data_IF_599673786370
#
_entry.id   IF_599673786370
#
_cell.length_a   1.000
_cell.length_b   1.000
_cell.length_c   1.000
_cell.angle_alpha   90.00
_cell.angle_beta   90.00
_cell.angle_gamma   90.00
#
_symmetry.space_group_name_H-M   'P 1'
#
loop_
_entity.id
_entity.type
_entity.pdbx_description
1 polymer ?
#
# COMPACT_ATOMS: atom_id res chain seq x y z
N UNK A 1 -74.26 -23.27 0.28
CA UNK A 1 -73.11 -22.89 -0.67
C UNK A 1 -72.09 -22.80 -0.01
N UNK A 2 -71.67 -24.46 0.10
CA UNK A 2 -70.68 -25.36 1.38
C UNK A 2 -69.15 -24.50 1.42
N UNK A 3 -68.52 -23.90 2.63
CA UNK A 3 -67.21 -23.45 2.79
C UNK A 3 -66.40 -24.05 2.30
N UNK A 4 -66.78 -25.61 1.98
CA UNK A 4 -65.50 -25.97 1.31
C UNK A 4 -65.13 -25.82 0.25
N UNK A 5 -66.20 -25.88 -0.92
CA UNK A 5 -66.35 -25.49 -2.14
C UNK A 5 -65.11 -24.02 -2.76
N UNK A 6 -65.47 -22.86 -1.62
CA UNK A 6 -65.05 -21.67 -2.22
C UNK A 6 -63.66 -22.00 -1.34
N UNK A 7 -63.11 -22.41 -0.77
CA UNK A 7 -61.80 -23.07 -0.10
C UNK A 7 -60.61 -23.18 -1.60
N UNK A 8 -61.36 -24.01 -2.49
CA UNK A 8 -60.60 -24.49 -3.64
C UNK A 8 -60.11 -23.87 -4.32
N UNK A 9 -60.85 -22.79 -5.00
CA UNK A 9 -60.34 -22.11 -5.79
C UNK A 9 -59.65 -20.05 -5.40
N UNK A 10 -59.42 -20.07 -4.10
CA UNK A 10 -58.58 -19.15 -3.31
C UNK A 10 -57.54 -19.79 -2.90
N UNK A 11 -57.27 -21.44 -3.24
CA UNK A 11 -56.18 -22.03 -3.02
C UNK A 11 -55.61 -22.02 -4.11
N UNK A 12 -56.15 -22.15 -5.29
CA UNK A 12 -55.17 -22.34 -6.65
C UNK A 12 -55.24 -21.00 -6.86
N UNK A 13 -55.66 -19.61 -6.81
CA UNK A 13 -55.89 -18.29 -7.09
C UNK A 13 -54.05 -18.18 -6.30
N UNK A 14 -54.48 -18.54 -5.26
CA UNK A 14 -52.78 -17.92 -4.24
C UNK A 14 -51.96 -18.48 -4.84
N UNK A 15 -52.09 -19.97 -5.39
CA UNK A 15 -51.25 -21.14 -6.14
C UNK A 15 -50.46 -20.10 -6.94
N UNK A 16 -51.24 -19.77 -7.88
CA UNK A 16 -50.98 -19.34 -9.61
C UNK A 16 -50.32 -17.70 -8.84
N UNK A 17 -50.76 -16.96 -8.31
CA UNK A 17 -50.20 -16.01 -7.62
C UNK A 17 -48.49 -16.22 -7.42
N UNK A 18 -48.36 -16.68 -6.36
CA UNK A 18 -47.40 -17.18 -5.94
C UNK A 18 -46.16 -18.05 -7.03
N UNK A 19 -46.88 -18.38 -7.75
CA UNK A 19 -45.86 -19.09 -9.08
C UNK A 19 -45.55 -17.70 -9.97
N UNK A 20 -46.86 -16.57 -10.43
CA UNK A 20 -46.14 -15.69 -10.96
C UNK A 20 -45.22 -14.75 -10.45
N UNK A 21 -44.89 -14.69 -9.33
CA UNK A 21 -43.63 -13.99 -8.19
C UNK A 21 -42.64 -14.79 -8.39
N UNK A 22 -41.99 -15.89 -9.09
CA UNK A 22 -41.06 -16.55 -9.04
C UNK A 22 -40.41 -16.05 -10.03
N UNK A 23 -40.50 -15.19 -11.19
CA UNK A 23 -39.61 -14.71 -12.20
C UNK A 23 -38.88 -13.53 -12.53
N UNK A 24 -38.44 -13.44 -10.96
CA UNK A 24 -37.51 -12.50 -10.67
C UNK A 24 -35.93 -12.99 -11.47
N UNK A 25 -34.57 -12.04 -11.59
CA UNK A 25 -33.42 -12.75 -11.88
C UNK A 25 -32.79 -13.48 -10.45
N UNK A 26 -31.97 -14.70 -10.59
CA UNK A 26 -31.14 -15.02 -9.50
C UNK A 26 -29.73 -14.46 -9.71
N UNK A 27 -29.46 -14.42 -8.44
CA UNK A 27 -28.10 -13.70 -8.64
C UNK A 27 -27.30 -14.21 -7.87
N UNK A 28 -25.77 -14.42 -8.08
CA UNK A 28 -24.86 -14.54 -6.91
C UNK A 28 -23.83 -13.73 -7.06
N UNK A 29 -22.78 -13.82 -5.85
CA UNK A 29 -21.79 -12.96 -5.67
C UNK A 29 -20.20 -14.50 -5.63
N UNK A 30 -19.66 -13.36 -6.75
CA UNK A 30 -18.21 -13.29 -6.80
C UNK A 30 -17.60 -12.53 -6.26
N UNK A 31 -16.47 -13.16 -5.45
CA UNK A 31 -15.32 -12.05 -4.85
C UNK A 31 -14.09 -11.95 -6.32
N UNK A 32 -14.01 -10.82 -6.33
CA UNK A 32 -12.95 -10.24 -7.15
C UNK A 32 -11.73 -9.31 -6.24
N UNK A 33 -10.00 -10.06 -7.08
CA UNK A 33 -9.28 -9.17 -6.49
C UNK A 33 -9.10 -8.13 -7.31
N UNK A 34 -9.41 -7.13 -7.06
CA UNK A 34 -8.96 -5.80 -7.76
C UNK A 34 -7.61 -5.19 -7.46
N UNK A 35 -6.76 -4.81 -8.10
CA UNK A 35 -5.69 -3.66 -7.76
C UNK A 35 -5.79 -1.89 -7.32
N UNK A 36 -5.90 -1.68 -6.48
CA UNK A 36 -6.22 -0.17 -6.42
C UNK A 36 -4.57 0.74 -6.57
N UNK A 37 -4.75 1.89 -6.88
CA UNK A 37 -3.41 2.39 -7.30
C UNK A 37 -2.59 2.80 -5.50
N UNK A 38 -1.73 3.42 -5.61
CA UNK A 38 -1.05 3.26 -4.26
C UNK A 38 -1.90 4.05 -3.75
N UNK A 39 -1.12 4.60 -2.76
CA UNK A 39 -1.70 5.68 -1.92
C UNK A 39 -1.25 6.81 -2.04
N UNK A 40 0.22 6.79 -2.33
CA UNK A 40 0.90 8.01 -3.31
C UNK A 40 0.54 8.10 -4.41
N UNK A 41 -0.18 7.52 -5.30
CA UNK A 41 -0.77 7.22 -6.12
C UNK A 41 0.04 7.18 -7.39
N UNK A 42 1.63 6.88 -6.93
CA UNK A 42 2.63 6.08 -7.88
C UNK A 42 1.91 5.08 -8.35
N UNK A 43 2.71 4.55 -9.81
CA UNK A 43 2.85 3.25 -10.49
C UNK A 43 4.21 3.09 -10.42
N UNK A 44 5.10 1.62 -9.83
CA UNK A 44 6.64 1.71 -10.49
C UNK A 44 6.13 0.58 -11.53
N UNK A 45 5.50 -0.33 -11.46
CA UNK A 45 5.53 -1.47 -12.62
C UNK A 45 5.95 -0.87 -13.79
N UNK A 46 6.89 -1.93 -13.86
CA UNK A 46 8.21 -1.59 -15.61
C UNK A 46 8.51 -0.74 -15.39
N UNK A 47 9.04 -0.05 -14.75
CA UNK A 47 10.03 0.54 -14.51
C UNK A 47 11.33 0.38 -13.53
N UNK A 48 12.55 1.09 -14.15
CA UNK A 48 13.75 0.95 -13.39
C UNK A 48 13.69 1.76 -11.96
N UNK A 49 14.51 1.78 -11.13
CA UNK A 49 14.58 2.80 -9.85
C UNK A 49 15.66 2.57 -9.36
N UNK A 50 15.97 3.60 -8.84
CA UNK A 50 17.33 3.57 -8.36
C UNK A 50 16.87 4.57 -6.51
N UNK A 51 18.04 4.48 -5.49
CA UNK A 51 17.39 4.85 -4.20
C UNK A 51 18.63 5.06 -4.07
N UNK A 52 18.65 7.06 -3.51
CA UNK A 52 19.58 7.68 -3.36
C UNK A 52 19.26 7.97 -1.73
N UNK A 53 20.60 8.18 -1.26
CA UNK A 53 20.46 8.61 0.35
C UNK A 53 21.56 9.99 0.90
N UNK A 54 21.01 10.99 1.32
CA UNK A 54 22.36 11.85 1.83
C UNK A 54 23.10 11.42 3.00
N UNK A 55 24.14 11.83 3.01
CA UNK A 55 24.92 11.39 4.01
C UNK A 55 25.61 12.61 4.79
N UNK A 56 25.65 13.14 6.01
CA UNK A 56 26.10 14.37 6.08
C UNK A 56 27.51 14.41 7.44
N UNK A 57 28.57 13.23 7.08
CA UNK A 57 29.54 12.58 7.80
C UNK A 57 29.37 12.33 9.32
N UNK A 58 28.22 12.61 9.91
CA UNK A 58 27.81 12.08 11.19
C UNK A 58 27.64 10.44 11.18
N UNK A 59 28.18 9.64 11.98
CA UNK A 59 27.80 8.38 11.59
C UNK A 59 26.87 7.63 12.44
N UNK A 60 26.51 8.19 13.27
CA UNK A 60 24.38 7.75 13.33
C UNK A 60 23.49 8.24 12.62
N UNK A 61 23.60 9.24 11.83
CA UNK A 61 22.95 10.14 10.92
C UNK A 61 22.83 9.05 10.04
N UNK A 62 24.16 8.73 9.08
CA UNK A 62 24.16 8.04 8.29
C UNK A 62 24.10 6.33 8.23
N UNK A 63 24.46 5.70 9.55
CA UNK A 63 23.98 4.97 9.73
C UNK A 63 22.48 4.48 9.50
N UNK A 64 21.63 5.79 10.02
CA UNK A 64 20.28 5.45 10.53
C UNK A 64 19.45 5.33 8.87
N UNK A 65 20.30 6.38 8.07
CA UNK A 65 19.47 6.75 6.83
C UNK A 65 19.80 5.62 5.80
N UNK A 66 21.08 4.90 5.83
CA UNK A 66 21.64 3.64 5.25
C UNK A 66 20.61 2.54 5.83
N UNK A 67 20.07 2.36 6.59
CA UNK A 67 19.45 0.90 7.15
C UNK A 67 17.73 1.70 6.43
N UNK A 68 17.08 2.99 6.83
CA UNK A 68 16.05 3.03 6.30
C UNK A 68 15.72 3.02 4.47
N UNK A 69 17.14 3.28 3.94
CA UNK A 69 17.35 3.50 2.81
C UNK A 69 16.88 1.48 2.15
N UNK A 70 17.36 1.04 2.97
CA UNK A 70 17.96 -0.80 2.64
C UNK A 70 16.51 -0.92 2.71
N UNK A 71 15.92 -0.56 3.93
CA UNK A 71 14.49 -0.98 4.26
C UNK A 71 13.21 -0.54 3.04
N UNK A 72 13.35 0.38 2.59
CA UNK A 72 12.81 1.39 1.51
C UNK A 72 12.87 0.09 0.29
N UNK A 73 14.05 0.04 -0.20
CA UNK A 73 14.25 -0.83 -1.19
C UNK A 73 13.87 -2.14 -1.09
N UNK A 74 13.98 -2.97 0.02
CA UNK A 74 13.56 -4.39 0.21
C UNK A 74 12.30 -4.33 0.35
N UNK A 75 11.28 -3.18 0.72
CA UNK A 75 9.95 -3.16 0.74
C UNK A 75 9.53 -3.53 -1.13
N UNK A 76 10.00 -2.35 -1.88
CA UNK A 76 9.88 -1.92 -2.90
C UNK A 76 10.13 -3.31 -4.05
N UNK A 77 11.35 -3.97 -3.80
CA UNK A 77 11.45 -5.23 -4.10
C UNK A 77 10.49 -6.04 -4.15
N UNK A 78 10.06 -6.01 -3.18
CA UNK A 78 8.97 -7.40 -2.39
C UNK A 78 7.88 -6.93 -3.60
N UNK A 79 7.53 -5.77 -3.36
CA UNK A 79 6.27 -4.93 -4.07
C UNK A 79 5.43 -5.19 -5.17
N UNK A 80 6.87 -4.94 -6.13
CA UNK A 80 6.84 -4.41 -7.15
C UNK A 80 7.56 -5.31 -8.35
N UNK A 81 8.71 -6.26 -7.43
CA UNK A 81 9.15 -7.32 -8.21
C UNK A 81 9.84 -8.94 -7.74
N UNK A 82 8.57 -9.09 -6.77
CA UNK A 82 8.74 -10.22 -6.12
C UNK A 82 9.78 -10.97 -5.47
N UNK A 83 10.76 -9.80 -5.67
CA UNK A 83 12.37 -10.10 -4.83
C UNK A 83 13.22 -9.86 -6.06
N UNK A 84 12.99 -9.89 -7.14
CA UNK A 84 13.73 -10.88 -8.69
C UNK A 84 14.55 -9.99 -8.79
N UNK A 85 14.35 -8.61 -8.78
CA UNK A 85 15.03 -7.28 -9.49
C UNK A 85 15.61 -6.50 -7.90
N UNK A 86 16.97 -6.28 -7.87
CA UNK A 86 17.61 -5.61 -6.50
C UNK A 86 17.23 -4.13 -7.37
N UNK A 87 17.06 -3.34 -5.98
CA UNK A 87 17.33 -1.60 -6.61
C UNK A 87 18.36 -1.78 -5.58
N UNK A 88 19.37 -0.64 -7.15
CA UNK A 88 20.77 0.20 -6.21
C UNK A 88 20.51 0.70 -5.60
N UNK A 89 21.20 1.05 -4.66
CA UNK A 89 21.48 1.78 -3.34
C UNK A 89 22.57 2.84 -3.79
N UNK A 90 22.75 4.44 -3.71
CA UNK A 90 23.58 5.47 -3.45
C UNK A 90 23.70 6.07 -2.67
N UNK A 91 24.70 6.09 -1.82
CA UNK A 91 25.32 6.89 -1.11
C UNK A 91 25.60 8.42 -2.15
N UNK A 92 25.13 9.62 -1.17
CA UNK A 92 25.59 10.73 -1.79
C UNK A 92 26.02 12.35 -0.94
N UNK A 93 26.38 12.57 -0.85
CA UNK A 93 27.04 13.70 0.01
C UNK A 93 26.18 14.71 0.47
N UNK A 94 25.71 15.05 1.72
CA UNK A 94 24.69 16.28 1.73
C UNK A 94 25.45 17.65 1.59
N UNK A 95 24.81 18.38 0.61
CA UNK A 95 25.53 19.77 0.26
C UNK A 95 24.76 20.56 0.98
N UNK A 96 25.30 21.69 2.18
CA UNK A 96 24.40 22.54 2.65
C UNK A 96 23.72 23.38 1.03
N UNK A 97 22.65 24.10 1.59
CA UNK A 97 21.98 25.35 1.19
C UNK A 97 21.53 24.49 -0.32
N UNK A 98 22.15 22.91 -0.80
CA UNK A 98 21.02 22.82 -1.82
C UNK A 98 20.12 22.68 -1.84
N UNK A 99 19.13 22.83 -3.23
CA UNK A 99 17.68 22.56 -3.54
C UNK A 99 17.45 21.26 -3.51
N UNK A 100 17.19 19.98 -3.01
CA UNK A 100 16.96 18.55 -3.26
C UNK A 100 15.50 18.13 -3.98
N UNK A 101 14.78 19.64 -3.49
CA UNK A 101 13.03 19.56 -4.39
C UNK A 101 13.19 20.02 -5.53
N UNK A 102 14.17 20.63 -6.06
CA UNK A 102 14.28 21.35 -7.31
C UNK A 102 14.15 20.02 -8.26
N UNK A 103 13.38 20.09 -9.82
CA UNK A 103 13.43 19.55 -10.64
C UNK A 103 14.39 18.93 -11.04
N UNK A 104 15.69 19.84 -11.46
CA UNK A 104 16.69 20.06 -11.98
C UNK A 104 17.87 18.98 -11.43
N UNK A 105 17.91 18.79 -9.97
CA UNK A 105 18.51 18.41 -9.07
C UNK A 105 18.32 16.65 -9.34
N UNK A 106 16.61 16.28 -9.33
CA UNK A 106 16.36 14.49 -9.65
C UNK A 106 16.39 13.97 -10.98
N UNK A 107 16.65 15.52 -12.36
CA UNK A 107 16.24 14.88 -13.17
C UNK A 107 18.15 14.56 -13.73
N UNK A 108 18.72 15.10 -12.81
CA UNK A 108 20.36 14.93 -13.39
C UNK A 108 20.68 13.57 -12.50
N UNK A 109 20.32 13.53 -11.54
CA UNK A 109 20.25 12.02 -10.89
C UNK A 109 19.71 11.09 -11.34
N UNK A 110 18.49 11.04 -12.09
CA UNK A 110 17.64 10.16 -12.85
C UNK A 110 18.90 10.35 -14.37
N UNK A 111 19.16 10.51 -14.95
CA UNK A 111 20.28 10.49 -16.08
C UNK A 111 21.91 10.12 -15.09
N UNK A 112 22.31 10.57 -14.07
CA UNK A 112 23.58 9.71 -13.54
C UNK A 112 22.99 8.53 -13.19
N UNK A 113 22.24 8.05 -13.03
CA UNK A 113 21.67 6.88 -12.28
C UNK A 113 21.33 5.84 -13.21
N UNK A 114 20.93 6.37 -14.79
CA UNK A 114 20.08 5.15 -15.80
C UNK A 114 18.97 4.73 -15.44
N UNK A 115 17.83 5.47 -14.47
CA UNK A 115 16.49 5.19 -14.38
C UNK A 115 15.82 5.90 -14.43
N UNK A 116 14.52 5.10 -14.38
CA UNK A 116 13.35 5.65 -14.36
C UNK A 116 12.80 6.54 -13.65
N UNK A 117 13.15 5.95 -12.45
CA UNK A 117 12.58 6.45 -11.37
C UNK A 117 13.57 7.12 -10.50
N UNK A 118 13.34 7.75 -9.94
CA UNK A 118 14.54 7.69 -8.62
C UNK A 118 13.95 8.56 -7.23
N UNK A 119 13.98 8.21 -5.89
CA UNK A 119 13.63 7.72 -4.39
C UNK A 119 15.12 8.31 -3.79
N UNK A 120 14.97 10.00 -3.83
CA UNK A 120 16.12 10.47 -2.82
C UNK A 120 15.54 10.55 -1.24
N UNK A 121 16.20 10.10 -0.11
CA UNK A 121 16.09 9.84 0.90
C UNK A 121 17.20 11.84 1.74
N UNK A 122 16.54 12.12 1.85
CA UNK A 122 17.24 13.58 3.07
C UNK A 122 17.48 12.70 4.33
N UNK A 123 18.69 13.53 4.98
CA UNK A 123 19.65 12.86 6.26
C UNK A 123 18.07 13.14 7.25
N UNK A 124 18.01 12.59 8.66
CA UNK A 124 17.20 12.36 9.42
C UNK A 124 17.51 13.48 10.00
N UNK A 125 16.13 13.82 10.54
CA UNK A 125 16.39 15.33 11.44
C UNK A 125 16.01 14.80 12.87
N UNK A 126 16.45 14.51 13.86
CA UNK A 126 15.98 14.11 15.00
C UNK A 126 15.98 15.32 16.29
N UNK A 127 15.13 14.89 16.54
CA UNK A 127 14.45 16.19 17.66
C UNK A 127 15.24 15.64 19.09
N UNK A 128 15.05 16.26 19.69
CA UNK A 128 15.35 16.07 21.59
C UNK A 128 14.34 14.50 21.76
N UNK A 129 15.20 13.72 22.34
CA UNK A 129 15.08 12.70 22.80
C UNK A 129 14.61 12.31 24.55
N UNK A 130 13.40 11.98 24.34
CA UNK A 130 12.07 12.06 25.76
C UNK A 130 13.00 10.66 26.68
N UNK A 131 13.92 10.88 27.52
CA UNK A 131 14.56 9.54 28.15
C UNK A 131 13.19 9.23 29.40
N UNK A 132 13.02 8.17 30.06
CA UNK A 132 12.63 7.63 30.94
C UNK A 132 13.34 7.52 32.49
N UNK A 133 12.41 8.25 33.13
CA UNK A 133 13.09 9.14 34.79
C UNK A 133 13.97 7.89 35.27
N UNK A 134 13.60 6.80 35.07
CA UNK A 134 13.98 5.18 35.62
C UNK A 134 15.20 4.77 34.89
N UNK A 135 16.43 4.52 35.33
CA UNK A 135 16.98 3.42 34.72
C UNK A 135 16.24 2.21 34.90
N UNK A 136 15.90 1.09 34.01
CA UNK A 136 15.67 -0.59 34.21
C UNK A 136 16.83 -1.11 34.69
N UNK A 137 17.46 -1.63 35.72
CA UNK A 137 18.28 -2.66 36.25
C UNK A 137 17.80 -3.77 35.76
N UNK A 138 18.10 -4.39 34.20
CA UNK A 138 17.56 -5.77 33.71
C UNK A 138 18.49 -7.04 34.10
N UNK A 139 18.50 -7.51 35.25
CA UNK A 139 19.63 -8.85 35.13
C UNK A 139 20.18 -8.56 36.53
N UNK A 140 21.10 -9.41 36.84
CA UNK A 140 22.19 -9.50 38.02
C UNK A 140 23.25 -8.89 37.98
N UNK A 141 23.22 -7.62 38.79
CA UNK A 141 24.35 -6.69 39.45
C UNK A 141 25.88 -7.48 38.35
N UNK A 142 26.50 -7.97 37.77
CA UNK A 142 27.93 -8.31 37.48
C UNK A 142 28.25 -7.08 36.41
N UNK A 143 27.36 -6.16 36.22
CA UNK A 143 28.43 -5.14 34.74
C UNK A 143 27.52 -3.59 35.20
N UNK A 144 28.55 -2.64 35.66
CA UNK A 144 27.74 -1.21 35.45
C UNK A 144 27.72 -0.91 34.38
N UNK A 145 26.22 -1.36 33.56
CA UNK A 145 25.58 -0.74 32.54
C UNK A 145 24.30 -0.60 33.16
N UNK A 146 23.87 0.39 33.09
CA UNK A 146 22.43 0.49 33.12
C UNK A 146 22.30 0.78 32.00
N UNK A 147 20.47 0.52 31.96
CA UNK A 147 19.74 0.44 30.36
C UNK A 147 18.72 1.60 30.90
N UNK A 148 18.66 2.79 29.84
CA UNK A 148 17.40 3.64 29.83
C UNK A 148 16.75 3.81 28.95
N UNK A 149 15.19 3.38 28.77
CA UNK A 149 14.44 3.61 27.81
C UNK A 149 14.19 5.25 27.00
N UNK A 150 14.26 5.67 25.79
CA UNK A 150 14.18 7.06 25.26
C UNK A 150 13.35 6.51 23.91
N UNK A 151 12.89 7.72 23.49
CA UNK A 151 11.59 7.76 22.72
C UNK A 151 12.59 8.89 21.48
N UNK A 152 13.22 8.38 20.32
CA UNK A 152 13.84 9.29 19.55
C UNK A 152 12.74 9.69 18.19
N UNK A 153 12.46 10.89 18.84
CA UNK A 153 11.47 11.74 17.73
C UNK A 153 12.55 11.82 16.13
N UNK A 154 11.41 11.71 15.33
CA UNK A 154 12.46 12.23 13.38
C UNK A 154 11.68 12.82 13.08
N UNK A 155 12.00 13.13 11.55
CA UNK A 155 11.41 13.05 10.31
C UNK A 155 12.15 13.19 9.20
N UNK A 156 12.05 12.47 8.03
CA UNK A 156 12.88 12.33 7.25
C UNK A 156 12.03 13.38 5.55
N UNK A 157 12.67 13.45 4.80
CA UNK A 157 11.78 14.03 3.60
C UNK A 157 12.54 12.54 2.54
N UNK A 158 11.22 12.55 1.99
CA UNK A 158 11.68 11.74 0.54
C UNK A 158 11.13 12.59 -0.47
N UNK A 159 12.25 12.51 -1.53
CA UNK A 159 12.14 13.34 -2.48
C UNK A 159 12.11 11.88 -3.97
N UNK A 160 10.43 11.87 -4.14
CA UNK A 160 10.46 11.07 -5.69
C UNK A 160 10.03 12.02 -7.26
N UNK A 161 10.80 11.16 -8.07
CA UNK A 161 10.60 11.84 -9.33
C UNK A 161 10.83 10.48 -9.93
N UNK A 162 9.84 10.61 -10.84
CA UNK A 162 8.92 9.53 -11.89
C UNK A 162 9.21 10.38 -13.34
N UNK A 163 10.52 10.02 -14.25
CA UNK A 163 10.81 10.57 -15.53
C UNK A 163 9.48 10.00 -16.69
N UNK A 164 9.04 8.92 -16.67
CA UNK A 164 7.79 8.48 -17.22
C UNK A 164 6.29 9.01 -16.56
N UNK A 165 6.42 9.68 -15.56
CA UNK A 165 4.93 10.58 -15.28
C UNK A 165 4.84 11.95 -16.02
N UNK A 166 3.70 11.65 -16.49
CA UNK A 166 3.02 12.92 -17.39
C UNK A 166 3.13 14.27 -16.77
N UNK A 167 3.01 14.09 -15.32
CA UNK A 167 2.99 15.25 -14.32
C UNK A 167 4.28 15.91 -14.00
N UNK A 168 5.61 15.56 -14.72
CA UNK A 168 6.94 16.35 -14.76
C UNK A 168 7.22 16.46 -13.50
N UNK A 169 7.15 16.05 -12.47
CA UNK A 169 6.80 17.14 -11.21
C UNK A 169 7.69 15.86 -10.30
N UNK A 170 8.66 16.91 -9.42
CA UNK A 170 9.05 16.39 -8.02
C UNK A 170 8.06 15.87 -6.52
N UNK A 171 7.53 14.86 -6.36
CA UNK A 171 6.64 15.21 -5.07
C UNK A 171 7.87 14.57 -3.97
N UNK A 172 7.04 15.45 -2.80
CA UNK A 172 7.48 15.40 -1.43
C UNK A 172 7.14 14.83 -0.72
N UNK A 173 7.77 13.85 -0.06
CA UNK A 173 6.86 12.69 1.08
C UNK A 173 7.51 13.21 2.43
N UNK A 174 6.60 13.74 3.39
CA UNK A 174 7.66 13.89 4.68
C UNK A 174 7.14 12.44 5.75
N UNK A 175 8.28 11.59 6.09
CA UNK A 175 7.86 10.99 7.31
C UNK A 175 8.32 11.34 8.86
N UNK A 176 7.26 11.17 9.47
CA UNK A 176 7.47 11.55 10.79
C UNK A 176 6.88 10.50 11.72
N UNK A 177 8.27 9.96 12.49
CA UNK A 177 7.79 9.02 13.78
C UNK A 177 8.62 9.09 14.92
N UNK A 178 8.85 8.30 15.52
CA UNK A 178 9.45 8.21 16.97
C UNK A 178 9.35 6.93 16.86
N UNK A 179 11.04 6.41 17.52
CA UNK A 179 11.02 5.16 17.76
C UNK A 179 11.67 4.75 19.55
N UNK A 180 10.99 3.74 20.11
CA UNK A 180 11.18 3.53 21.84
C UNK A 180 12.51 2.92 21.14
N UNK A 181 13.69 3.20 22.14
CA UNK A 181 14.92 2.60 21.82
C UNK A 181 15.18 2.31 23.35
N UNK A 182 16.08 1.37 23.91
CA UNK A 182 16.59 0.92 24.94
C UNK A 182 18.56 1.57 25.03
N UNK A 183 18.99 2.41 25.67
CA UNK A 183 20.14 2.90 25.64
C UNK A 183 20.91 2.40 26.78
N UNK A 184 22.32 2.01 26.25
CA UNK A 184 22.77 1.36 27.18
C UNK A 184 23.95 2.62 27.88
N UNK A 185 24.26 2.60 28.64
CA UNK A 185 25.11 3.63 29.47
C UNK A 185 25.89 3.03 30.75
N UNK A 186 26.83 4.03 31.12
CA UNK A 186 27.88 3.38 32.05
C UNK A 186 27.28 4.55 33.45
N UNK A 187 26.02 5.48 33.24
CA UNK A 187 25.96 6.47 34.41
C UNK A 187 26.67 7.83 34.49
N UNK A 188 27.81 8.03 33.52
CA UNK A 188 28.56 9.09 33.66
C UNK A 188 28.28 9.99 32.09
N UNK A 189 27.43 9.72 31.91
CA UNK A 189 27.81 10.32 30.17
C UNK A 189 26.62 11.75 30.20
N UNK A 190 27.25 12.46 29.46
CA UNK A 190 26.91 14.07 29.36
C UNK A 190 25.32 13.87 28.43
N UNK A 191 24.59 14.67 28.34
CA UNK A 191 23.20 14.71 27.92
C UNK A 191 23.43 14.57 26.19
N UNK A 192 24.25 14.66 25.56
CA UNK A 192 24.68 15.03 24.26
C UNK A 192 24.97 13.41 24.13
N UNK A 193 25.61 12.99 24.95
CA UNK A 193 26.06 11.31 24.91
C UNK A 193 25.45 10.44 24.91
N UNK A 194 24.40 11.18 25.63
CA UNK A 194 22.90 9.71 25.99
C UNK A 194 22.27 9.90 24.71
N UNK A 195 22.29 11.52 23.90
CA UNK A 195 21.29 11.41 22.33
C UNK A 195 22.05 10.83 21.47
N UNK A 196 23.41 10.84 21.61
CA UNK A 196 24.19 10.19 20.28
C UNK A 196 23.89 8.74 20.57
N UNK A 197 24.13 8.14 21.73
CA UNK A 197 23.56 6.77 22.03
C UNK A 197 22.09 6.21 21.46
N UNK A 198 21.42 7.07 21.79
CA UNK A 198 19.99 6.98 21.45
C UNK A 198 19.91 7.25 19.90
N UNK A 199 20.26 7.44 19.25
CA UNK A 199 20.35 7.99 17.81
C UNK A 199 20.73 6.65 17.43
N UNK A 200 22.24 6.11 17.67
CA UNK A 200 23.00 5.23 17.38
C UNK A 200 21.41 3.64 17.07
N UNK A 201 21.13 3.63 18.89
CA UNK A 201 20.16 2.93 18.87
C UNK A 201 18.77 2.75 17.76
N UNK A 202 18.51 3.99 17.71
CA UNK A 202 17.37 3.86 16.87
C UNK A 202 17.51 3.30 15.01
N UNK A 203 18.64 3.74 14.99
CA UNK A 203 19.22 3.04 13.57
C UNK A 203 19.27 1.57 13.47
N UNK A 204 19.01 0.63 14.64
CA UNK A 204 18.52 -0.58 14.12
C UNK A 204 16.34 -0.70 14.19
N UNK A 205 16.04 0.22 14.03
CA UNK A 205 14.55 0.03 13.81
C UNK A 205 14.55 0.63 12.26
N UNK A 206 15.40 1.60 11.92
CA UNK A 206 15.01 2.28 10.47
C UNK A 206 14.85 1.89 9.28
N UNK A 207 15.39 0.04 9.47
CA UNK A 207 14.50 -0.47 8.04
C UNK A 207 13.92 -0.71 8.47
N UNK A 208 12.77 -1.06 9.03
CA UNK A 208 11.85 -1.41 9.37
C UNK A 208 10.81 -0.32 9.41
N UNK A 209 11.38 1.09 9.22
CA UNK A 209 10.52 2.14 9.15
C UNK A 209 10.56 2.64 7.58
N UNK A 210 11.77 2.26 7.01
CA UNK A 210 11.66 2.01 5.50
C UNK A 210 11.06 1.45 4.79
N UNK A 211 10.99 -0.06 4.73
CA UNK A 211 9.77 -0.78 4.87
C UNK A 211 8.63 -0.34 4.64
N UNK A 212 7.94 -0.07 6.26
CA UNK A 212 6.69 0.99 6.67
C UNK A 212 6.56 1.85 5.23
N UNK A 213 7.15 3.13 4.92
CA UNK A 213 7.22 3.57 3.74
C UNK A 213 7.16 3.01 2.37
N UNK A 214 7.74 2.10 2.41
CA UNK A 214 7.86 1.12 0.71
C UNK A 214 6.25 0.94 0.74
N UNK A 215 5.76 0.57 1.53
CA UNK A 215 3.80 -0.40 1.74
C UNK A 215 3.36 1.22 1.28
N UNK A 216 3.34 2.47 1.55
CA UNK A 216 2.86 3.71 1.09
C UNK A 216 2.78 3.69 -0.82
N UNK A 217 3.79 3.26 -1.03
CA UNK A 217 3.86 3.26 -2.24
C UNK A 217 3.29 1.80 -3.35
N UNK A 218 3.42 0.88 -2.47
CA UNK A 218 2.94 -0.12 -3.44
C UNK A 218 1.44 -0.28 -3.31
N UNK A 219 1.09 -0.96 -4.41
CA UNK A 219 -0.34 -1.17 -4.39
C UNK A 219 -1.22 -2.01 -3.53
N UNK A 220 -2.53 -1.63 -3.18
CA UNK A 220 -3.12 -2.46 -2.30
C UNK A 220 -4.10 -2.97 -3.47
N UNK A 221 -4.23 -4.86 -3.01
CA UNK A 221 -5.31 -5.45 -3.63
C UNK A 221 -6.75 -5.48 -2.27
N UNK A 222 -7.84 -5.27 -3.24
CA UNK A 222 -8.75 -5.11 -2.42
C UNK A 222 -10.04 -6.55 -3.50
N UNK A 223 -10.24 -6.95 -1.99
CA UNK A 223 -11.23 -8.28 -2.81
C UNK A 223 -12.70 -7.58 -2.48
N UNK A 224 -13.24 -7.42 -3.81
CA UNK A 224 -14.90 -6.51 -4.23
C UNK A 224 -15.44 -7.85 -4.12
N UNK A 225 -16.51 -7.59 -3.44
CA UNK A 225 -17.88 -8.87 -3.69
C UNK A 225 -18.61 -8.06 -4.37
N UNK A 226 -18.73 -8.66 -5.76
CA UNK A 226 -20.06 -8.31 -6.96
C UNK A 226 -20.88 -9.12 -6.98
N UNK A 227 -22.21 -8.57 -7.02
CA UNK A 227 -23.34 -9.45 -7.42
C UNK A 227 -23.55 -9.57 -8.61
N UNK A 228 -24.21 -10.49 -9.81
CA UNK A 228 -24.41 -10.46 -11.03
C UNK A 228 -25.71 -11.45 -10.86
N UNK A 229 -26.67 -11.09 -11.30
CA UNK A 229 -27.91 -11.60 -11.84
C UNK A 229 -27.62 -12.13 -13.27
N UNK A 230 -28.61 -12.86 -13.07
CA UNK A 230 -28.95 -14.08 -14.11
C UNK A 230 -30.18 -14.52 -14.33
N UNK A 231 -30.92 -15.35 -15.77
CA UNK A 231 -31.61 -15.66 -15.99
C UNK A 231 -31.39 -17.11 -16.55
N UNK A 232 -32.67 -18.06 -16.58
CA UNK A 232 -32.11 -20.06 -17.06
C UNK A 232 -32.41 -19.97 -18.44
N UNK A 233 -32.40 -18.47 -19.15
CA UNK A 233 -32.54 -18.88 -20.81
C UNK A 233 -30.35 -18.82 -21.29
N UNK A 234 -30.54 -19.86 -22.23
CA UNK A 234 -29.18 -19.98 -22.84
C UNK A 234 -28.21 -19.15 -23.22
N UNK A 235 -28.59 -17.62 -23.46
CA UNK A 235 -27.69 -16.43 -23.37
C UNK A 235 -26.98 -16.03 -22.30
N UNK A 236 -28.43 -15.99 -21.32
CA UNK A 236 -27.52 -15.27 -19.72
C UNK A 236 -26.49 -16.78 -19.28
N UNK A 237 -26.84 -17.69 -19.24
CA UNK A 237 -25.83 -18.73 -18.82
C UNK A 237 -24.54 -18.61 -19.26
N UNK A 238 -24.51 -18.99 -20.53
CA UNK A 238 -23.58 -18.64 -21.16
C UNK A 238 -22.41 -17.52 -20.75
N UNK A 239 -23.16 -16.36 -20.80
CA UNK A 239 -22.44 -15.30 -20.21
C UNK A 239 -21.78 -15.27 -19.00
N UNK A 240 -22.45 -15.76 -18.14
CA UNK A 240 -22.20 -16.25 -16.74
C UNK A 240 -21.48 -17.69 -16.13
N UNK A 241 -21.32 -18.51 -17.42
CA UNK A 241 -20.20 -19.16 -17.15
C UNK A 241 -18.84 -18.58 -17.37
N UNK A 242 -18.95 -17.86 -18.81
CA UNK A 242 -17.71 -16.94 -18.95
C UNK A 242 -17.17 -16.76 -18.05
N UNK A 243 -17.85 -15.73 -16.99
CA UNK A 243 -17.34 -14.74 -16.41
C UNK A 243 -16.86 -15.78 -15.31
N UNK A 244 -17.74 -16.63 -14.01
CA UNK A 244 -17.44 -17.70 -12.97
C UNK A 244 -16.00 -18.32 -13.71
N UNK A 245 -15.83 -18.83 -15.09
CA UNK A 245 -14.61 -18.99 -15.87
C UNK A 245 -13.25 -17.97 -15.84
N UNK A 246 -13.41 -16.88 -15.35
CA UNK A 246 -12.52 -15.91 -15.63
C UNK A 246 -12.54 -15.07 -17.20
N UNK A 247 -13.14 -15.46 -17.85
CA UNK A 247 -13.11 -15.41 -19.37
C UNK A 247 -13.90 -13.87 -19.13
N UNK A 248 -13.35 -12.62 -18.59
CA UNK A 248 -14.10 -11.16 -18.42
C UNK A 248 -14.39 -11.03 -19.58
N UNK A 249 -13.81 -10.98 -20.98
CA UNK A 249 -13.83 -10.64 -21.96
C UNK A 249 -15.22 -10.94 -23.05
N UNK A 250 -15.16 -12.38 -23.22
CA UNK A 250 -16.58 -13.50 -23.33
C UNK A 250 -17.65 -12.71 -22.90
N UNK A 251 -17.58 -13.09 -21.28
CA UNK A 251 -18.39 -12.40 -19.99
C UNK A 251 -18.64 -11.01 -21.01
N UNK A 252 -18.13 -9.97 -21.26
CA UNK A 252 -19.07 -8.73 -21.16
C UNK A 252 -19.69 -8.71 -22.81
N UNK A 253 -18.72 -9.52 -23.70
CA UNK A 253 -19.60 -9.53 -24.72
C UNK A 253 -21.07 -10.14 -25.07
N UNK A 254 -20.99 -11.14 -24.24
CA UNK A 254 -22.28 -11.85 -23.86
C UNK A 254 -23.35 -10.52 -23.56
N UNK A 255 -23.08 -10.02 -22.37
CA UNK A 255 -23.75 -9.05 -21.54
C UNK A 255 -23.95 -7.72 -22.59
N UNK A 256 -22.95 -7.27 -23.27
CA UNK A 256 -22.86 -6.32 -24.19
C UNK A 256 -24.58 -6.93 -25.14
N UNK A 257 -24.75 -8.02 -25.74
CA UNK A 257 -25.32 -8.45 -26.68
C UNK A 257 -26.88 -8.77 -25.82
N UNK A 258 -26.88 -9.02 -24.17
CA UNK A 258 -28.03 -8.82 -23.13
C UNK A 258 -28.75 -7.92 -23.17
N UNK A 259 -27.68 -6.50 -23.31
CA UNK A 259 -28.93 -5.55 -22.90
C UNK A 259 -29.52 -5.12 -24.30
N UNK A 260 -29.03 -5.51 -25.23
CA UNK A 260 -29.99 -5.56 -26.37
C UNK A 260 -31.14 -6.07 -26.58
N UNK A 261 -31.59 -6.95 -26.19
CA UNK A 261 -32.48 -8.14 -26.06
C UNK A 261 -33.46 -8.28 -24.67
N UNK A 262 -34.26 -8.34 -24.85
CA UNK A 262 -35.43 -8.80 -23.90
C UNK A 262 -36.34 -7.50 -23.04
N UNK A 263 -36.79 -7.99 -21.94
CA UNK A 263 -37.91 -7.12 -21.71
C UNK A 263 -36.47 -5.98 -20.61
N UNK A 264 -37.48 -4.85 -20.13
CA UNK A 264 -36.58 -3.75 -19.43
C UNK A 264 -36.11 -4.16 -18.26
N UNK A 265 -36.57 -5.59 -17.56
CA UNK A 265 -35.98 -6.02 -16.13
C UNK A 265 -34.33 -6.60 -16.70
N UNK A 266 -34.47 -6.99 -18.10
CA UNK A 266 -33.21 -8.18 -17.92
C UNK A 266 -32.58 -7.09 -18.88
N UNK A 267 -32.60 -6.45 -19.32
CA UNK A 267 -31.74 -5.28 -20.06
C UNK A 267 -31.07 -4.22 -19.03
N UNK A 268 -31.81 -4.22 -17.87
CA UNK A 268 -31.58 -3.39 -16.49
C UNK A 268 -29.99 -4.44 -15.99
N UNK A 269 -30.82 -5.43 -16.03
CA UNK A 269 -30.03 -6.78 -15.32
C UNK A 269 -28.38 -7.01 -15.78
N UNK A 270 -28.77 -6.95 -17.27
CA UNK A 270 -27.39 -6.92 -17.93
C UNK A 270 -26.41 -5.71 -18.09
N UNK A 271 -27.31 -4.30 -18.19
CA UNK A 271 -26.42 -3.56 -17.98
C UNK A 271 -25.67 -2.92 -16.67
N UNK A 272 -26.28 -3.47 -15.47
CA UNK A 272 -25.67 -3.47 -14.15
C UNK A 272 -24.56 -5.14 -14.82
N UNK A 273 -24.63 -5.93 -14.90
CA UNK A 273 -23.24 -6.59 -14.66
C UNK A 273 -22.43 -6.58 -15.87
N UNK A 274 -22.58 -5.65 -16.63
CA UNK A 274 -21.62 -5.04 -17.57
C UNK A 274 -20.81 -3.61 -16.43
N UNK A 275 -21.27 -3.12 -15.73
CA UNK A 275 -20.58 -1.92 -15.23
C UNK A 275 -19.46 -2.28 -14.05
#
# INVERSE_FOLDING_TARGET
MNFEDMRRPVILAVLAVLSAVSCGPSSYTMSVDVRRPSATGYDFSGKSMAIAYLVDGKQSDSTFIAAMAEGLASGLEKDYFNSETVIPLYTLPYVPDSDYSAKDTLVNLIMDLESDVVLLLDRPVFKESVFADKPVSDGPQTSNSLVTNATVPFYVNLYVMDAMDKADTVRVFRGISQYPVAVWANGNESREELEDLAHVAAASMAQSGGASMAGRFAPEWEKLNCTFYYYSDYAWVQASEKLVNCDFKGAMDGYLELVGRGSADRRASAAYDLA
#
